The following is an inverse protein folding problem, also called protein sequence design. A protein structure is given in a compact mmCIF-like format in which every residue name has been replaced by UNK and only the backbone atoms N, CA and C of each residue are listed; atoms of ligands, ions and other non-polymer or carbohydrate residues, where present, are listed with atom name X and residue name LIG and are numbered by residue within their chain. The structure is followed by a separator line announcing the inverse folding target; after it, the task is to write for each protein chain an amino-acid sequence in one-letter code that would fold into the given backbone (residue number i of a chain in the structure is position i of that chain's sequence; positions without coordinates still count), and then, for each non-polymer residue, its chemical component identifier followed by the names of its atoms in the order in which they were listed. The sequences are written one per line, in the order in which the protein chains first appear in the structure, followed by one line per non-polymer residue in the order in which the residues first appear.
data_IF_088710120029
#
_entry.id   IF_088710120029
#
_cell.length_a   1.000
_cell.length_b   1.000
_cell.length_c   1.000
_cell.angle_alpha   90.00
_cell.angle_beta   90.00
_cell.angle_gamma   90.00
#
_symmetry.space_group_name_H-M   'P 1'
#
loop_
_entity.id
_entity.type
_entity.pdbx_description
1 polymer ?
#
# COMPACT_ATOMS: atom_id res chain seq x y z
N UNK A 1 -4.17 31.67 -13.50
CA UNK A 1 -3.00 30.84 -13.96
C UNK A 1 -3.91 29.71 -13.42
N UNK A 2 -4.22 29.08 -15.06
CA UNK A 2 -4.60 27.83 -15.14
C UNK A 2 -3.66 26.99 -14.93
N UNK A 3 -3.84 25.86 -13.78
CA UNK A 3 -3.16 24.58 -13.69
C UNK A 3 -3.09 23.52 -14.64
N UNK A 4 -2.45 23.29 -15.59
CA UNK A 4 -2.57 22.19 -16.67
C UNK A 4 -2.79 21.03 -15.85
N UNK A 5 -3.68 20.07 -16.44
CA UNK A 5 -3.32 18.47 -15.63
C UNK A 5 -2.43 18.22 -15.76
N UNK A 6 -2.30 17.12 -14.32
CA UNK A 6 -1.48 16.44 -14.30
C UNK A 6 -1.05 14.69 -15.42
N UNK A 7 0.04 15.05 -16.27
CA UNK A 7 0.55 13.84 -17.14
C UNK A 7 0.07 12.23 -15.93
N UNK A 8 -1.22 11.30 -16.26
CA UNK A 8 -1.31 10.31 -15.51
C UNK A 8 -0.27 9.44 -15.73
N UNK A 9 0.63 9.12 -16.72
CA UNK A 9 1.29 8.12 -17.03
C UNK A 9 2.37 8.62 -15.30
N UNK A 10 2.83 10.17 -15.43
CA UNK A 10 3.85 10.61 -14.58
C UNK A 10 3.12 9.95 -13.42
N UNK A 11 2.06 10.35 -13.14
CA UNK A 11 1.56 10.48 -12.07
C UNK A 11 1.58 8.86 -11.05
N UNK A 12 1.31 8.05 -12.27
CA UNK A 12 1.51 6.56 -12.01
C UNK A 12 3.17 6.30 -11.45
N UNK A 13 4.17 6.80 -12.54
CA UNK A 13 5.18 6.56 -12.46
C UNK A 13 6.50 7.04 -10.92
N UNK A 14 5.24 8.28 -10.84
CA UNK A 14 5.95 8.95 -9.34
C UNK A 14 5.51 8.38 -8.39
N UNK A 15 4.29 7.62 -8.21
CA UNK A 15 3.45 6.48 -7.54
C UNK A 15 4.72 5.58 -7.10
N UNK A 16 4.64 4.80 -8.40
CA UNK A 16 5.25 3.64 -8.06
C UNK A 16 7.05 3.54 -7.84
N UNK A 17 7.53 4.62 -8.12
CA UNK A 17 8.87 5.12 -7.68
C UNK A 17 8.81 5.56 -6.32
N UNK A 18 7.90 6.64 -5.60
CA UNK A 18 7.76 6.49 -4.36
C UNK A 18 7.56 5.48 -3.22
N UNK A 19 6.97 4.42 -3.55
CA UNK A 19 6.45 3.32 -2.99
C UNK A 19 7.57 1.83 -3.16
N UNK A 20 8.76 2.45 -4.37
CA UNK A 20 9.89 1.66 -4.23
C UNK A 20 11.19 1.84 -3.34
N UNK A 21 10.65 3.05 -3.61
CA UNK A 21 12.15 4.13 -2.69
C UNK A 21 11.92 3.67 -0.98
N UNK A 22 11.04 3.46 -0.60
CA UNK A 22 10.41 2.80 0.73
C UNK A 22 10.47 1.55 0.80
N UNK A 23 10.67 0.86 -0.26
CA UNK A 23 11.08 -0.54 0.32
C UNK A 23 9.68 -1.44 -0.26
N UNK A 24 8.45 -1.14 -0.78
CA UNK A 24 7.63 -2.12 -1.06
C UNK A 24 7.89 -2.20 -2.53
N UNK A 25 7.92 -3.65 -3.11
CA UNK A 25 8.49 -4.16 -4.04
C UNK A 25 7.63 -5.38 -4.52
N UNK A 26 6.64 -5.44 -3.42
CA UNK A 26 5.75 -6.96 -4.01
C UNK A 26 4.83 -6.42 -4.56
N UNK A 27 3.92 -7.68 -5.08
CA UNK A 27 2.93 -7.78 -5.52
C UNK A 27 1.77 -6.43 -4.81
N UNK A 28 0.72 -6.36 -5.59
CA UNK A 28 -0.40 -5.36 -5.03
C UNK A 28 -1.82 -5.64 -5.09
N UNK A 29 -2.45 -5.80 -4.04
CA UNK A 29 -3.65 -5.75 -4.61
C UNK A 29 -4.34 -4.11 -4.36
N UNK A 30 -5.44 -3.98 -5.09
CA UNK A 30 -6.47 -2.83 -5.18
C UNK A 30 -7.41 -3.29 -5.05
N UNK A 31 -7.78 -2.85 -4.18
CA UNK A 31 -9.72 -2.86 -3.75
C UNK A 31 -10.04 -1.18 -4.14
N UNK A 32 -11.08 -1.31 -4.51
CA UNK A 32 -12.00 -0.07 -4.99
C UNK A 32 -13.26 0.17 -4.34
N UNK A 33 -13.05 -0.06 -3.02
CA UNK A 33 -14.54 -0.22 -2.12
C UNK A 33 -15.52 0.54 -2.73
N UNK A 34 -16.92 -0.48 -2.99
CA UNK A 34 -17.76 0.79 -3.08
C UNK A 34 -18.37 0.52 -4.21
N UNK A 35 -17.31 0.26 -5.60
CA UNK A 35 -17.69 0.14 -7.12
C UNK A 35 -17.95 -1.14 -7.63
N UNK A 36 -18.35 -1.95 -6.86
CA UNK A 36 -18.62 -3.54 -7.64
C UNK A 36 -17.49 -4.38 -8.11
N UNK A 37 -16.39 -3.53 -8.55
CA UNK A 37 -15.81 -4.32 -8.95
C UNK A 37 -14.36 -5.34 -8.36
N UNK A 38 -14.11 -6.36 -8.99
CA UNK A 38 -13.49 -7.59 -7.71
C UNK A 38 -11.52 -6.86 -7.78
N UNK A 39 -11.48 -7.27 -7.05
CA UNK A 39 -10.05 -7.32 -6.39
C UNK A 39 -8.93 -7.53 -7.02
N UNK A 40 -8.07 -6.56 -7.70
CA UNK A 40 -6.77 -7.08 -8.52
C UNK A 40 -5.77 -6.98 -8.19
N UNK A 41 -4.94 -8.24 -8.16
CA UNK A 41 -3.88 -8.30 -7.70
C UNK A 41 -2.77 -8.40 -9.01
N UNK A 42 -1.75 -7.61 -8.85
CA UNK A 42 -0.84 -7.31 -10.07
C UNK A 42 0.34 -6.55 -9.42
N UNK A 43 1.56 -5.79 -10.17
CA UNK A 43 2.45 -4.96 -10.38
C UNK A 43 1.69 -3.75 -9.83
N UNK A 44 2.19 -2.86 -9.46
CA UNK A 44 2.13 -1.43 -8.95
C UNK A 44 1.54 -0.65 -9.78
N UNK A 45 1.76 -0.72 -10.60
CA UNK A 45 1.56 0.43 -12.21
C UNK A 45 0.12 -0.26 -12.93
N UNK A 46 -0.10 -1.61 -12.92
CA UNK A 46 -0.84 -2.46 -13.24
C UNK A 46 -2.55 -2.14 -12.30
N UNK A 47 -2.34 -2.10 -10.99
CA UNK A 47 -2.93 -1.65 -10.37
C UNK A 47 -3.94 -0.25 -10.50
N UNK A 48 -2.53 1.01 -10.78
CA UNK A 48 -2.57 2.08 -10.76
C UNK A 48 -3.63 2.48 -11.88
N UNK A 49 -2.89 2.53 -12.68
CA UNK A 49 -3.39 1.81 -14.25
C UNK A 49 -5.26 1.53 -14.44
N UNK A 50 -5.27 0.72 -13.83
CA UNK A 50 -6.52 -0.20 -13.63
C UNK A 50 -7.90 0.69 -12.68
N UNK A 51 -7.32 1.62 -11.86
CA UNK A 51 -7.66 2.42 -10.96
C UNK A 51 -8.18 3.25 -12.17
N UNK A 52 -7.21 4.10 -12.40
CA UNK A 52 -7.21 5.23 -13.86
C UNK A 52 -8.62 4.77 -14.75
N UNK A 53 -8.16 3.69 -15.10
CA UNK A 53 -8.86 3.69 -16.36
C UNK A 53 -10.86 2.93 -15.92
N UNK A 54 -10.93 2.36 -14.93
CA UNK A 54 -12.11 2.76 -13.80
C UNK A 54 -12.86 3.87 -13.90
N UNK A 55 -11.61 5.25 -13.47
CA UNK A 55 -12.03 6.24 -12.97
C UNK A 55 -12.58 6.92 -14.43
N UNK A 56 -11.63 7.05 -15.21
CA UNK A 56 -12.10 7.23 -17.08
C UNK A 56 -13.34 6.90 -17.61
N UNK A 57 -13.72 5.81 -17.46
CA UNK A 57 -15.22 5.15 -17.67
C UNK A 57 -16.31 5.39 -16.75
N UNK A 58 -15.73 6.36 -15.97
CA UNK A 58 -16.87 6.99 -14.86
C UNK A 58 -17.74 5.83 -14.38
N UNK A 59 -16.85 4.64 -14.18
CA UNK A 59 -17.13 3.43 -13.24
C UNK A 59 -17.21 3.80 -11.96
N UNK A 60 -16.14 4.53 -11.59
CA UNK A 60 -15.97 4.60 -10.04
C UNK A 60 -17.00 6.39 -9.82
N UNK A 61 -18.08 6.56 -10.13
CA UNK A 61 -18.65 8.11 -10.27
C UNK A 61 -18.81 8.38 -8.66
N UNK A 62 -17.77 9.99 -8.72
CA UNK A 62 -17.31 10.66 -7.43
C UNK A 62 -16.70 9.59 -6.08
N UNK A 63 -15.82 8.73 -6.70
CA UNK A 63 -15.28 7.70 -5.60
C UNK A 63 -13.57 7.95 -5.76
N UNK A 64 -13.24 8.92 -5.06
CA UNK A 64 -11.41 9.50 -4.88
C UNK A 64 -10.84 8.54 -4.62
N UNK A 65 -11.53 7.68 -3.68
CA UNK A 65 -10.69 6.59 -3.01
C UNK A 65 -10.01 5.47 -2.80
N UNK A 66 -9.39 4.92 -2.75
CA UNK A 66 -9.09 3.27 -2.96
C UNK A 66 -8.12 2.62 -2.13
N UNK A 67 -7.86 1.41 -2.17
CA UNK A 67 -7.00 0.76 -1.53
C UNK A 67 -6.14 0.15 -2.26
N UNK A 68 -4.73 0.35 -1.65
CA UNK A 68 -3.43 -0.60 -1.81
C UNK A 68 -3.15 -1.59 -0.77
N UNK A 69 -2.90 -2.74 -0.90
CA UNK A 69 -3.03 -3.74 0.02
C UNK A 69 -1.76 -4.45 -0.99
N UNK A 70 0.00 -4.68 -0.07
CA UNK A 70 1.09 -5.41 -0.30
C UNK A 70 1.39 -6.20 1.11
N UNK A 71 2.70 -6.94 1.03
CA UNK A 71 3.19 -7.28 1.69
C UNK A 71 4.57 -6.49 2.45
N UNK A 72 4.66 -6.76 3.83
CA UNK A 72 6.25 -6.12 4.36
C UNK A 72 7.39 -7.07 3.59
N UNK A 73 8.27 -6.66 2.87
CA UNK A 73 9.28 -7.33 2.00
C UNK A 73 9.63 -8.42 2.58
N UNK A 74 10.04 -9.06 4.11
CA UNK A 74 10.86 -9.54 4.45
C UNK A 74 9.81 -10.45 5.70
N UNK A 75 8.27 -10.43 5.51
CA UNK A 75 7.38 -10.88 6.28
C UNK A 75 5.81 -10.99 5.21
N UNK A 76 5.47 -12.51 4.73
CA UNK A 76 4.31 -12.57 4.54
C UNK A 76 3.29 -12.26 5.55
N UNK A 77 3.29 -11.94 7.07
CA UNK A 77 3.03 -12.28 7.98
C UNK A 77 2.13 -10.93 8.12
N UNK A 78 2.41 -9.52 7.49
CA UNK A 78 2.57 -8.38 7.95
C UNK A 78 1.70 -7.61 6.40
N UNK A 79 0.77 -7.39 6.83
CA UNK A 79 -0.14 -6.73 5.89
C UNK A 79 -0.15 -5.45 5.88
N UNK A 80 0.35 -4.61 4.76
CA UNK A 80 0.36 -3.18 4.91
C UNK A 80 -0.75 -2.73 3.85
N UNK A 81 -1.91 -1.84 4.48
CA UNK A 81 -2.83 -1.51 3.47
C UNK A 81 -3.16 0.12 3.51
N UNK A 82 -2.88 0.08 2.14
CA UNK A 82 -2.59 1.99 2.16
C UNK A 82 -4.35 2.56 1.52
N UNK A 83 -4.38 3.57 1.92
CA UNK A 83 -5.75 4.04 2.04
C UNK A 83 -4.96 5.54 0.51
N UNK A 84 -5.34 5.66 -0.68
CA UNK A 84 -4.98 6.12 -1.90
C UNK A 84 -6.22 6.92 -2.19
N UNK A 85 -5.87 8.43 -2.29
CA UNK A 85 -6.99 9.78 -2.94
C UNK A 85 -5.94 9.53 -4.41
N UNK A 86 -6.97 9.89 -5.38
CA UNK A 86 -6.22 10.60 -6.40
C UNK A 86 -6.81 12.07 -7.31
N UNK A 87 -6.31 12.75 -7.46
CA UNK A 87 -6.87 14.28 -7.57
C UNK A 87 -5.95 14.30 -9.32
N UNK A 88 -6.38 15.29 -10.10
CA UNK A 88 -6.23 15.45 -11.50
C UNK A 88 -5.43 16.24 -11.44
N UNK A 89 -5.09 17.43 -10.29
CA UNK A 89 -4.12 18.52 -10.24
C UNK A 89 -2.61 18.17 -9.45
N UNK A 90 -3.20 17.07 -8.63
CA UNK A 90 -2.37 17.05 -7.31
C UNK A 90 -1.39 15.42 -7.58
N UNK A 91 -2.36 14.89 -8.14
CA UNK A 91 -2.09 13.28 -8.73
C UNK A 91 -2.34 12.29 -7.57
N UNK A 92 -1.68 10.91 -7.06
CA UNK A 92 -1.88 10.44 -6.33
C UNK A 92 -1.11 10.68 -4.89
N UNK A 93 -2.14 10.71 -3.63
CA UNK A 93 -2.15 11.04 -2.38
C UNK A 93 -2.23 9.80 -1.61
N UNK A 94 -1.53 9.43 -0.65
CA UNK A 94 -2.03 8.07 0.26
C UNK A 94 -2.08 8.93 1.58
N UNK A 95 -3.52 9.14 2.19
CA UNK A 95 -3.91 9.10 3.25
C UNK A 95 -3.94 8.52 4.69
N UNK A 96 -3.77 7.48 4.70
CA UNK A 96 -3.95 6.56 5.55
C UNK A 96 -2.45 5.54 5.24
N UNK A 97 -2.23 4.74 5.94
CA UNK A 97 -1.95 3.61 6.43
C UNK A 97 -2.04 2.80 7.37
N UNK A 98 -2.32 1.39 7.29
CA UNK A 98 -2.22 0.30 8.10
C UNK A 98 -1.38 -0.79 7.65
N UNK A 99 -0.94 -1.00 9.16
CA UNK A 99 -0.18 -2.48 9.08
C UNK A 99 -0.85 -3.52 9.84
N UNK A 100 -0.69 -4.38 9.60
CA UNK A 100 -1.50 -5.31 10.34
C UNK A 100 -0.65 -6.64 10.70
N UNK A 101 -0.31 -7.02 11.78
CA UNK A 101 0.01 -8.12 11.92
C UNK A 101 -0.67 -9.38 12.28
N UNK A 102 -0.32 -10.52 11.04
CA UNK A 102 -1.80 -11.67 11.13
C UNK A 102 -1.38 -12.06 11.98
N UNK A 103 -0.26 -12.85 12.85
CA UNK A 103 -0.03 -13.45 14.07
C UNK A 103 0.28 -12.96 15.76
N UNK A 104 -0.25 -12.06 15.80
CA UNK A 104 -0.03 -10.76 16.72
C UNK A 104 -1.14 -10.27 17.13
N UNK A 105 -2.25 -9.87 16.04
CA UNK A 105 -3.53 -9.14 15.82
C UNK A 105 -3.15 -7.50 16.46
N UNK A 106 -1.87 -7.35 16.09
CA UNK A 106 -1.37 -6.22 16.54
C UNK A 106 -1.50 -5.01 15.28
N UNK A 107 -2.36 -3.94 15.19
CA UNK A 107 -2.56 -2.98 13.98
C UNK A 107 -1.69 -1.71 14.24
N UNK A 108 -1.02 -1.18 13.61
CA UNK A 108 -0.39 -0.15 13.55
C UNK A 108 -1.28 1.17 12.33
N UNK A 109 -1.81 2.33 12.74
CA UNK A 109 -2.32 3.16 11.56
C UNK A 109 -1.21 4.30 11.56
N UNK A 110 -1.10 4.84 10.77
CA UNK A 110 -0.17 5.99 10.07
C UNK A 110 -1.21 7.08 9.72
N UNK A 111 -1.67 7.99 10.06
CA UNK A 111 -2.45 9.11 9.02
C UNK A 111 -1.39 10.06 8.53
N UNK A 112 -1.57 10.20 7.15
CA UNK A 112 -0.42 10.80 6.22
C UNK A 112 -0.60 12.05 6.17
N UNK A 113 -0.34 13.04 6.05
CA UNK A 113 -0.36 14.75 5.22
C UNK A 113 -0.07 14.52 4.15
N UNK A 114 0.90 14.08 3.94
CA UNK A 114 1.83 14.14 3.03
C UNK A 114 2.81 12.67 2.49
N UNK A 115 2.90 12.43 1.06
CA UNK A 115 3.65 11.37 0.85
C UNK A 115 5.05 10.96 1.55
N UNK A 116 5.84 11.70 1.65
CA UNK A 116 6.79 11.88 2.28
C UNK A 116 7.10 11.21 3.66
N UNK A 117 5.80 11.01 4.32
CA UNK A 117 5.78 10.65 5.57
C UNK A 117 5.25 9.47 5.88
N UNK A 118 5.69 9.02 4.55
CA UNK A 118 5.01 7.22 4.48
C UNK A 118 6.32 6.87 5.36
N UNK A 119 5.57 5.53 6.14
CA UNK A 119 6.83 4.74 6.68
C UNK A 119 7.53 3.57 5.66
N UNK A 120 8.75 3.59 5.97
CA UNK A 120 9.63 2.81 4.66
C UNK A 120 9.44 1.42 5.35
N UNK A 121 10.37 0.70 4.92
CA UNK A 121 10.75 -1.01 5.16
C UNK A 121 11.15 -1.45 6.15
N UNK A 122 12.44 -0.04 6.43
CA UNK A 122 13.09 0.21 7.71
C UNK A 122 12.73 0.15 8.75
N UNK A 123 11.49 1.22 8.64
CA UNK A 123 10.29 1.51 9.90
C UNK A 123 9.55 0.47 10.68
N UNK A 124 9.04 -0.31 9.40
CA UNK A 124 8.39 -1.60 9.53
C UNK A 124 9.59 -2.65 10.44
N UNK A 125 10.67 -2.77 9.85
CA UNK A 125 11.59 -3.63 10.59
C UNK A 125 11.87 -3.46 12.14
N UNK A 126 11.41 -2.19 12.45
CA UNK A 126 11.81 -1.33 13.83
C UNK A 126 10.71 -1.84 14.53
N UNK A 127 9.24 -2.21 14.15
CA UNK A 127 8.37 -2.03 14.65
C UNK A 127 7.78 -3.53 14.57
N UNK A 128 8.29 -4.10 13.94
CA UNK A 128 7.75 -5.64 13.73
C UNK A 128 9.14 -6.58 13.34
N UNK A 129 9.94 -7.03 14.35
CA UNK A 129 10.92 -6.92 14.23
C UNK A 129 11.48 -8.61 13.72
N UNK A 130 12.20 -9.15 12.80
CA UNK A 130 12.45 -9.99 12.13
C UNK A 130 12.59 -11.27 13.04
N UNK A 131 11.99 -12.54 12.87
CA UNK A 131 11.83 -13.68 13.93
C UNK A 131 13.69 -13.77 14.19
N UNK A 132 14.64 -13.70 15.33
CA UNK A 132 16.15 -14.40 14.90
C UNK A 132 15.63 -15.38 15.01
N UNK A 133 16.73 -15.96 14.50
CA UNK A 133 17.09 -17.42 13.84
C UNK A 133 16.98 -18.26 14.97
N UNK A 134 17.57 -18.13 16.02
CA UNK A 134 17.13 -18.78 17.46
C UNK A 134 15.76 -19.00 18.20
N UNK A 135 14.55 -17.69 17.44
CA UNK A 135 13.13 -17.90 18.14
C UNK A 135 12.67 -19.52 17.91
N UNK A 136 13.10 -19.83 16.56
CA UNK A 136 12.20 -21.79 16.65
C UNK A 136 13.44 -22.60 17.59
N UNK A 137 14.22 -22.26 18.21
CA UNK A 137 14.79 -23.36 18.63
C UNK A 137 14.20 -23.02 20.67
N UNK A 138 13.67 -21.71 21.00
CA UNK A 138 12.67 -21.62 22.28
C UNK A 138 11.54 -22.49 21.68
N UNK A 139 11.36 -22.96 20.47
CA UNK A 139 9.82 -23.63 20.76
C UNK A 139 10.15 -24.61 20.63
N UNK A 140 11.11 -25.44 21.10
CA UNK A 140 11.86 -27.15 21.40
C UNK A 140 12.18 -27.11 23.01
N UNK A 141 11.09 -27.19 23.73
CA UNK A 141 11.25 -28.18 24.72
C UNK A 141 10.09 -28.40 25.84
N UNK A 142 8.87 -29.15 24.82
CA UNK A 142 7.49 -29.20 26.15
C UNK A 142 8.64 -30.74 26.48
N UNK A 143 8.98 -30.68 27.41
CA UNK A 143 9.80 -32.17 28.15
C UNK A 143 8.50 -32.88 28.02
N UNK A 144 8.38 -34.65 28.10
CA UNK A 144 7.19 -35.25 28.28
C UNK A 144 7.39 -35.33 30.32
#
# INVERSE_FOLDING_TARGET
MEQKPIDLEKAVRDMANLFRQYGYRNSFTIAMPKSGQPKFTGNLNDCLNRYLAATIKEELSGMRVFELETWAPYSRNILCRFHLDFDRQEGFKVNKMEVLNLKGKLTHEFRLRQNRQLPGAQTLEGMFPKPKPWDFLKKGKRRP
#
